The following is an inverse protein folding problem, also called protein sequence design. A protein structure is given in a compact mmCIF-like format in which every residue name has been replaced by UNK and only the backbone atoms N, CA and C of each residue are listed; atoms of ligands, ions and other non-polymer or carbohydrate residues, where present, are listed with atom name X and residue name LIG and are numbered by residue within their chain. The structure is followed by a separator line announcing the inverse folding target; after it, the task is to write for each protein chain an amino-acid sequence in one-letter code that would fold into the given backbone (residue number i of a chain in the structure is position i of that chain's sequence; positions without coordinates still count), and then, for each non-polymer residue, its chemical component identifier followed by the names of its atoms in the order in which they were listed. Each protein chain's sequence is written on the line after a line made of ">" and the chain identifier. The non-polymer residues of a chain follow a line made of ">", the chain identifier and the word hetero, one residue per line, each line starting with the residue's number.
data_IF_244736773577
#
_entry.id   IF_244736773577
#
_cell.length_a   1.000
_cell.length_b   1.000
_cell.length_c   1.000
_cell.angle_alpha   90.00
_cell.angle_beta   90.00
_cell.angle_gamma   90.00
#
_symmetry.space_group_name_H-M   'P 1'
#
loop_
_entity.id
_entity.type
_entity.pdbx_description
1 polymer ?
#
# COMPACT_ATOMS: atom_id res chain seq x y z
N UNK A 23 -12.87 4.68 0.69
CA UNK A 23 -13.46 3.44 0.13
C UNK A 23 -12.56 2.27 0.46
N UNK A 24 -12.79 1.16 -0.22
CA UNK A 24 -11.99 -0.04 -0.03
C UNK A 24 -10.66 0.10 -0.77
N UNK A 25 -9.72 -0.78 -0.45
CA UNK A 25 -8.40 -0.71 -1.07
C UNK A 25 -8.51 -0.90 -2.58
N UNK A 26 -8.12 0.12 -3.32
CA UNK A 26 -8.18 0.09 -4.77
C UNK A 26 -7.80 1.44 -5.35
N UNK A 27 -8.73 2.39 -5.26
CA UNK A 27 -8.49 3.74 -5.76
C UNK A 27 -7.17 4.27 -5.21
N UNK A 28 -6.88 3.91 -3.98
CA UNK A 28 -5.64 4.30 -3.33
C UNK A 28 -4.46 3.87 -4.19
N UNK A 29 -4.46 2.59 -4.56
CA UNK A 29 -3.42 2.03 -5.42
C UNK A 29 -3.48 2.66 -6.80
N UNK A 30 -4.69 2.83 -7.30
CA UNK A 30 -4.88 3.45 -8.60
C UNK A 30 -4.42 4.90 -8.55
N UNK A 31 -4.72 5.57 -7.44
CA UNK A 31 -4.30 6.95 -7.25
C UNK A 31 -2.81 7.07 -7.43
N UNK A 32 -2.06 6.22 -6.75
CA UNK A 32 -0.62 6.20 -6.89
C UNK A 32 -0.24 5.53 -8.21
N UNK A 33 -1.25 5.12 -8.97
CA UNK A 33 -1.04 4.48 -10.26
C UNK A 33 -0.28 3.19 -10.11
N UNK A 34 -0.65 2.38 -9.11
CA UNK A 34 0.03 1.09 -8.90
C UNK A 34 -0.99 -0.05 -8.75
N UNK A 35 -1.76 -0.31 -9.77
CA UNK A 35 -2.77 -1.42 -9.75
C UNK A 35 -2.08 -2.77 -9.54
N UNK A 36 -2.89 -3.80 -9.28
CA UNK A 36 -2.37 -5.16 -9.04
C UNK A 36 -1.84 -5.32 -7.64
N UNK A 37 -1.95 -4.28 -6.83
CA UNK A 37 -1.48 -4.34 -5.46
C UNK A 37 -2.66 -4.49 -4.52
N UNK A 38 -3.87 -4.44 -5.06
CA UNK A 38 -5.06 -4.64 -4.27
C UNK A 38 -5.14 -6.09 -3.83
N UNK A 39 -5.10 -7.00 -4.79
CA UNK A 39 -5.09 -8.42 -4.50
C UNK A 39 -3.95 -8.72 -3.55
N UNK A 40 -2.81 -8.08 -3.82
CA UNK A 40 -1.63 -8.24 -2.98
C UNK A 40 -1.97 -7.90 -1.54
N UNK A 41 -2.52 -6.71 -1.33
CA UNK A 41 -2.91 -6.30 0.00
C UNK A 41 -3.87 -7.31 0.59
N UNK A 42 -4.90 -7.65 -0.16
CA UNK A 42 -5.88 -8.65 0.26
C UNK A 42 -5.17 -9.95 0.61
N UNK A 43 -4.29 -10.39 -0.28
CA UNK A 43 -3.53 -11.62 -0.08
C UNK A 43 -2.78 -11.55 1.24
N UNK A 44 -2.33 -10.36 1.58
CA UNK A 44 -1.61 -10.15 2.84
C UNK A 44 -2.59 -9.85 3.96
N UNK A 45 -3.88 -9.95 3.66
CA UNK A 45 -4.92 -9.65 4.63
C UNK A 45 -4.89 -8.18 5.00
N UNK A 46 -4.34 -7.37 4.10
CA UNK A 46 -4.27 -5.94 4.32
C UNK A 46 -5.53 -5.27 3.80
N UNK A 47 -6.14 -4.46 4.64
CA UNK A 47 -7.34 -3.72 4.26
C UNK A 47 -7.34 -2.37 4.92
N UNK A 48 -8.26 -1.51 4.49
CA UNK A 48 -8.37 -0.17 5.04
C UNK A 48 -7.05 0.57 4.91
N UNK A 49 -6.76 1.01 3.70
CA UNK A 49 -5.51 1.72 3.44
C UNK A 49 -5.25 2.76 4.51
N UNK A 50 -6.30 3.43 4.95
CA UNK A 50 -6.17 4.45 5.98
C UNK A 50 -5.58 3.83 7.24
N UNK A 51 -6.26 2.83 7.77
CA UNK A 51 -5.77 2.15 8.97
C UNK A 51 -4.32 1.78 8.76
N UNK A 52 -4.05 1.17 7.61
CA UNK A 52 -2.68 0.79 7.27
C UNK A 52 -1.76 1.99 7.36
N UNK A 53 -2.10 3.04 6.61
CA UNK A 53 -1.30 4.25 6.60
C UNK A 53 -1.24 4.90 7.95
N UNK A 54 -2.13 4.48 8.84
CA UNK A 54 -2.16 5.02 10.18
C UNK A 54 -1.67 3.98 11.18
N UNK A 55 -1.28 2.81 10.68
CA UNK A 55 -0.85 1.72 11.55
C UNK A 55 0.47 1.10 11.09
N UNK A 56 0.53 0.69 9.84
CA UNK A 56 1.71 0.03 9.31
C UNK A 56 2.47 0.93 8.34
N UNK A 57 3.71 1.23 8.69
CA UNK A 57 4.58 2.02 7.83
C UNK A 57 5.98 1.43 7.86
N UNK A 58 6.33 0.68 6.84
CA UNK A 58 7.64 0.02 6.77
C UNK A 58 7.91 -0.50 5.38
N UNK A 59 9.18 -0.65 5.04
CA UNK A 59 9.58 -1.19 3.75
C UNK A 59 9.28 -2.68 3.70
N UNK A 60 9.71 -3.39 4.74
CA UNK A 60 9.50 -4.84 4.82
C UNK A 60 8.05 -5.18 4.55
N UNK A 61 7.15 -4.35 5.07
CA UNK A 61 5.72 -4.58 4.88
C UNK A 61 5.39 -4.56 3.41
N UNK A 62 5.98 -3.64 2.69
CA UNK A 62 5.79 -3.58 1.25
C UNK A 62 6.22 -4.91 0.66
N UNK A 63 7.34 -5.41 1.15
CA UNK A 63 7.84 -6.70 0.73
C UNK A 63 6.86 -7.77 1.16
N UNK A 64 6.34 -7.65 2.37
CA UNK A 64 5.35 -8.59 2.90
C UNK A 64 4.21 -8.76 1.91
N UNK A 65 3.65 -7.64 1.46
CA UNK A 65 2.57 -7.68 0.50
C UNK A 65 3.07 -8.19 -0.84
N UNK A 66 4.38 -8.22 -1.00
CA UNK A 66 5.00 -8.69 -2.24
C UNK A 66 5.34 -7.53 -3.17
N UNK A 67 5.38 -6.32 -2.63
CA UNK A 67 5.74 -5.16 -3.44
C UNK A 67 7.24 -5.17 -3.69
N UNK A 68 7.63 -5.66 -4.86
CA UNK A 68 9.05 -5.77 -5.19
C UNK A 68 9.64 -4.42 -5.57
N UNK A 69 9.30 -3.95 -6.78
CA UNK A 69 9.82 -2.69 -7.30
C UNK A 69 9.92 -1.63 -6.20
N UNK A 70 11.14 -1.28 -5.83
CA UNK A 70 11.37 -0.30 -4.79
C UNK A 70 10.63 0.99 -5.11
N UNK A 71 10.62 1.36 -6.40
CA UNK A 71 9.89 2.54 -6.81
C UNK A 71 8.44 2.42 -6.34
N UNK A 72 7.86 1.24 -6.59
CA UNK A 72 6.52 0.95 -6.14
C UNK A 72 6.48 0.99 -4.62
N UNK A 73 7.42 0.30 -4.00
CA UNK A 73 7.51 0.29 -2.55
C UNK A 73 7.53 1.72 -2.03
N UNK A 74 8.43 2.52 -2.57
CA UNK A 74 8.53 3.92 -2.20
C UNK A 74 7.20 4.60 -2.43
N UNK A 75 6.62 4.39 -3.61
CA UNK A 75 5.33 4.97 -3.94
C UNK A 75 4.29 4.55 -2.92
N UNK A 76 4.23 3.25 -2.64
CA UNK A 76 3.29 2.75 -1.66
C UNK A 76 3.57 3.39 -0.30
N UNK A 77 4.85 3.46 0.06
CA UNK A 77 5.23 4.10 1.30
C UNK A 77 4.71 5.53 1.32
N UNK A 78 4.93 6.22 0.22
CA UNK A 78 4.42 7.57 0.07
C UNK A 78 2.90 7.54 0.02
N UNK A 79 2.37 6.49 -0.57
CA UNK A 79 0.93 6.33 -0.69
C UNK A 79 0.29 6.31 0.68
N UNK A 80 0.84 5.52 1.60
CA UNK A 80 0.28 5.48 2.93
C UNK A 80 0.51 6.81 3.63
N UNK A 81 1.68 7.40 3.38
CA UNK A 81 2.00 8.70 3.94
C UNK A 81 0.98 9.73 3.47
N UNK A 82 0.48 9.54 2.26
CA UNK A 82 -0.51 10.44 1.70
C UNK A 82 -1.80 10.35 2.50
N UNK A 83 -2.06 9.18 3.08
CA UNK A 83 -3.27 8.98 3.87
C UNK A 83 -3.17 9.74 5.19
N UNK A 84 -4.14 10.58 5.49
CA UNK A 84 -4.16 11.38 6.74
C UNK A 84 -3.75 10.56 7.96
N UNK A 85 -3.06 11.21 8.90
CA UNK A 85 -2.62 10.54 10.12
C UNK A 85 -3.71 10.58 11.19
#
# INVERSE_FOLDING_TARGET
>A
GSDITSLYKKAGSEMNGPRCPVQTVGQWLESIGLPQYENHLMANGFDNVQFMGSNVMEDQDLLEIGILNSGHRQRILQAIQLLPKMRPIGHDGYHPTSVAEWL
#
